data_IF_492192367843
#
_entry.id   IF_492192367843
#
_cell.length_a   1.000
_cell.length_b   1.000
_cell.length_c   1.000
_cell.angle_alpha   90.00
_cell.angle_beta   90.00
_cell.angle_gamma   90.00
#
_symmetry.space_group_name_H-M   'P 1'
#
loop_
_entity.id
_entity.type
_entity.pdbx_description
1 polymer ?
#
# COMPACT_ATOMS: atom_id res chain seq x y z
N UNK A 1 2.78 28.76 -16.53
CA UNK A 1 2.42 27.85 -16.70
C UNK A 1 1.81 28.24 -18.62
N UNK A 2 1.77 27.19 -19.08
CA UNK A 2 1.89 26.99 -20.62
C UNK A 2 0.46 26.94 -21.32
N UNK A 3 -0.25 27.65 -21.88
CA UNK A 3 -1.16 27.01 -22.79
C UNK A 3 -1.00 26.29 -24.29
N UNK A 4 -1.73 25.50 -24.39
CA UNK A 4 -1.91 24.82 -25.64
C UNK A 4 -2.60 25.05 -26.92
N UNK A 5 -2.58 25.46 -27.80
CA UNK A 5 -3.55 25.52 -29.01
C UNK A 5 -3.81 24.25 -29.68
N UNK A 6 -4.63 23.53 -29.71
CA UNK A 6 -4.69 22.52 -30.56
C UNK A 6 -5.41 22.76 -32.04
N UNK A 7 -4.40 22.52 -33.11
CA UNK A 7 -4.79 22.65 -34.40
C UNK A 7 -4.26 21.55 -34.91
N UNK A 8 -5.14 20.86 -35.71
CA UNK A 8 -4.81 19.72 -36.55
C UNK A 8 -3.61 19.79 -37.61
N UNK A 9 -2.64 20.66 -37.84
CA UNK A 9 -1.21 20.81 -37.68
C UNK A 9 0.03 21.13 -36.55
N UNK A 10 -0.26 21.43 -35.82
CA UNK A 10 0.60 21.69 -34.96
C UNK A 10 0.63 22.69 -33.44
N UNK A 11 1.19 22.33 -32.33
CA UNK A 11 1.18 22.51 -30.87
C UNK A 11 1.75 23.75 -30.99
N UNK A 12 1.21 25.24 -30.77
CA UNK A 12 2.05 26.27 -29.92
C UNK A 12 1.75 26.43 -28.86
N UNK A 13 3.02 26.43 -28.06
CA UNK A 13 2.87 26.80 -26.11
C UNK A 13 2.95 28.50 -25.85
N UNK A 14 2.05 28.54 -25.30
CA UNK A 14 2.20 30.27 -24.72
C UNK A 14 2.63 30.14 -23.32
N UNK A 15 3.92 30.56 -22.58
CA UNK A 15 4.20 30.69 -21.44
C UNK A 15 3.39 31.87 -20.81
N UNK A 16 2.83 32.15 -19.76
CA UNK A 16 1.80 33.05 -18.71
C UNK A 16 2.48 33.10 -17.59
N UNK A 17 3.14 34.52 -17.23
CA UNK A 17 2.89 34.71 -15.46
C UNK A 17 2.21 34.20 -14.91
N UNK A 18 3.50 33.91 -13.57
CA UNK A 18 2.43 33.21 -12.66
C UNK A 18 1.47 33.79 -12.16
N UNK A 19 -0.01 33.47 -11.82
CA UNK A 19 -1.14 33.93 -11.13
C UNK A 19 -2.39 34.75 -12.27
N UNK A 20 -1.73 35.08 -13.63
CA UNK A 20 -2.43 35.37 -14.42
C UNK A 20 -3.00 34.63 -15.60
N UNK A 21 -3.70 33.42 -15.44
CA UNK A 21 -3.97 32.02 -15.91
C UNK A 21 -4.92 32.67 -16.46
N UNK A 22 -6.01 32.65 -15.85
CA UNK A 22 -7.53 33.30 -16.30
C UNK A 22 -7.33 34.23 -17.15
N UNK A 23 -6.83 35.22 -16.69
CA UNK A 23 -6.66 36.45 -17.48
C UNK A 23 -5.71 36.10 -18.87
N UNK A 24 -5.21 35.28 -18.87
CA UNK A 24 -3.85 35.18 -20.03
C UNK A 24 -5.14 33.95 -21.10
N UNK A 25 -5.51 33.52 -20.34
CA UNK A 25 -6.73 32.48 -21.11
C UNK A 25 -7.77 33.25 -22.08
N UNK A 26 -8.30 33.90 -21.21
CA UNK A 26 -9.35 35.44 -21.89
C UNK A 26 -9.23 36.12 -22.86
N UNK A 27 -7.37 36.51 -22.59
CA UNK A 27 -6.90 36.84 -24.02
C UNK A 27 -6.87 36.46 -25.07
N UNK A 28 -6.29 35.29 -24.69
CA UNK A 28 -6.04 34.01 -26.23
C UNK A 28 -7.18 33.55 -26.97
N UNK A 29 -7.79 33.18 -26.24
CA UNK A 29 -9.09 32.82 -26.55
C UNK A 29 -10.05 34.41 -27.67
N UNK A 30 -10.06 35.77 -27.44
CA UNK A 30 -10.18 36.86 -27.63
C UNK A 30 -9.47 36.78 -28.95
N UNK A 31 -7.94 36.88 -28.68
CA UNK A 31 -6.94 37.03 -29.95
C UNK A 31 -7.60 35.69 -30.87
N UNK A 32 -7.60 35.14 -30.93
CA UNK A 32 -7.83 33.87 -31.42
C UNK A 32 -9.23 33.86 -32.24
N UNK A 33 -10.57 34.42 -31.90
CA UNK A 33 -11.47 34.49 -31.90
C UNK A 33 -11.62 36.26 -33.38
N UNK A 34 -10.42 36.85 -33.09
CA UNK A 34 -10.05 38.17 -33.80
C UNK A 34 -9.60 37.90 -35.47
N UNK A 35 -8.04 36.60 -35.10
CA UNK A 35 -7.47 36.41 -36.18
C UNK A 35 -7.44 34.81 -36.85
N UNK A 36 -8.79 34.36 -36.32
CA UNK A 36 -9.12 32.68 -36.95
C UNK A 36 -10.82 33.36 -37.16
N UNK A 37 -11.31 32.18 -38.74
CA UNK A 37 -12.53 32.34 -38.82
C UNK A 37 -13.09 31.39 -37.91
N UNK A 38 -14.56 31.90 -37.89
CA UNK A 38 -15.48 31.15 -36.59
C UNK A 38 -15.65 29.58 -36.73
N UNK A 39 -15.23 28.77 -37.82
CA UNK A 39 -15.22 27.18 -38.40
C UNK A 39 -14.16 26.67 -38.06
N UNK A 40 -13.40 27.25 -37.20
CA UNK A 40 -12.18 26.38 -36.21
C UNK A 40 -12.21 27.01 -34.96
N UNK A 41 -12.44 26.15 -34.12
CA UNK A 41 -12.72 26.50 -32.70
C UNK A 41 -11.75 25.70 -31.88
N UNK A 42 -10.66 26.65 -32.14
CA UNK A 42 -9.10 25.34 -31.39
C UNK A 42 -9.37 25.65 -29.79
N UNK A 43 -9.35 24.02 -29.35
CA UNK A 43 -8.94 23.82 -27.75
C UNK A 43 -7.87 24.53 -27.44
N UNK A 44 -8.12 25.71 -26.21
CA UNK A 44 -7.51 26.11 -25.10
C UNK A 44 -7.48 25.26 -24.18
N UNK A 45 -6.20 24.61 -24.13
CA UNK A 45 -5.97 24.10 -22.51
C UNK A 45 -5.03 24.07 -21.43
N UNK A 46 -4.96 23.99 -20.41
CA UNK A 46 -3.72 24.86 -19.80
C UNK A 46 -3.06 23.29 -19.78
N UNK A 47 -1.97 23.54 -20.19
CA UNK A 47 -0.92 22.42 -19.50
C UNK A 47 -1.36 21.62 -17.91
N UNK A 48 -1.78 22.42 -17.25
CA UNK A 48 -2.22 21.53 -15.67
C UNK A 48 -3.36 21.01 -15.86
N UNK A 49 -4.47 20.95 -16.78
CA UNK A 49 -5.78 20.54 -17.39
C UNK A 49 -5.27 18.85 -17.97
N UNK A 50 -4.30 18.99 -18.80
CA UNK A 50 -3.64 18.03 -19.19
C UNK A 50 -3.17 17.21 -18.16
N UNK A 51 -2.27 17.68 -17.61
CA UNK A 51 -1.91 16.81 -16.47
C UNK A 51 -2.63 16.16 -15.13
N UNK A 52 -3.78 16.75 -15.64
CA UNK A 52 -4.62 16.15 -14.26
C UNK A 52 -5.40 15.32 -14.93
N UNK A 53 -5.74 15.16 -16.00
CA UNK A 53 -6.33 14.46 -16.78
C UNK A 53 -5.34 12.42 -17.24
N UNK A 54 -3.91 13.05 -16.95
CA UNK A 54 -2.90 12.03 -16.94
C UNK A 54 -3.10 11.48 -15.70
N UNK A 55 -3.25 12.54 -14.70
CA UNK A 55 -2.98 11.81 -12.97
C UNK A 55 -4.04 11.28 -13.01
N UNK A 56 -5.33 10.86 -13.23
CA UNK A 56 -7.09 10.53 -13.05
C UNK A 56 -7.01 9.44 -12.69
N UNK A 57 -6.20 8.81 -14.47
CA UNK A 57 -6.37 7.52 -14.29
C UNK A 57 -5.09 6.90 -13.20
N UNK A 58 -4.02 7.64 -13.01
CA UNK A 58 -2.52 7.21 -12.00
C UNK A 58 -3.35 6.92 -10.44
N UNK A 59 -4.29 7.79 -10.01
CA UNK A 59 -5.42 7.98 -8.75
C UNK A 59 -6.44 6.43 -8.69
N UNK A 60 -7.14 6.78 -9.89
CA UNK A 60 -8.24 5.10 -10.04
C UNK A 60 -7.26 4.22 -9.76
N UNK A 61 -6.39 4.15 -10.28
CA UNK A 61 -5.36 2.89 -10.28
C UNK A 61 -5.04 2.49 -9.21
N UNK A 62 -3.85 3.72 -8.02
CA UNK A 62 -4.00 3.67 -6.72
C UNK A 62 -5.06 3.28 -5.61
N UNK A 63 -6.05 3.76 -6.38
CA UNK A 63 -7.31 3.93 -5.29
C UNK A 63 -7.94 2.73 -5.12
N UNK A 64 -7.99 1.87 -6.69
CA UNK A 64 -8.67 0.09 -6.79
C UNK A 64 -7.18 -0.36 -6.25
N UNK A 65 -5.69 -0.39 -6.14
CA UNK A 65 -4.90 -1.12 -5.36
C UNK A 65 -4.79 -1.07 -3.73
N UNK A 66 -5.42 0.12 -3.42
CA UNK A 66 -5.48 0.59 -1.99
C UNK A 66 -6.57 -0.27 -1.35
N UNK A 67 -8.08 -0.39 -2.41
CA UNK A 67 -8.72 -0.61 -2.14
C UNK A 67 -9.04 -2.62 -2.40
N UNK A 68 -8.27 -3.03 -2.95
CA UNK A 68 -7.33 -4.59 -2.98
C UNK A 68 -6.34 -5.09 -1.60
N UNK A 69 -5.89 -4.14 -1.33
CA UNK A 69 -4.87 -4.08 -0.55
C UNK A 69 -5.49 -4.46 0.80
N UNK A 70 -6.81 -3.42 1.63
CA UNK A 70 -7.32 -3.36 2.29
C UNK A 70 -8.27 -4.51 2.74
N UNK A 71 -8.74 -5.61 1.67
CA UNK A 71 -9.38 -6.25 1.79
C UNK A 71 -8.86 -7.25 2.03
N UNK A 72 -7.37 -7.35 1.19
CA UNK A 72 -6.29 -8.91 1.28
C UNK A 72 -5.76 -8.89 2.76
N UNK A 73 -5.80 -7.80 3.50
CA UNK A 73 -5.39 -7.15 4.82
C UNK A 73 -6.39 -8.25 5.82
N UNK A 74 -7.97 -7.88 5.42
CA UNK A 74 -8.72 -7.88 6.32
C UNK A 74 -8.87 -9.74 6.31
N UNK A 75 -8.91 -10.27 5.18
CA UNK A 75 -8.73 -11.73 4.87
C UNK A 75 -7.78 -12.62 5.53
N UNK A 76 -6.26 -11.73 5.12
CA UNK A 76 -5.39 -12.38 5.91
C UNK A 76 -5.38 -12.68 7.73
N UNK A 77 -6.14 -11.80 8.24
CA UNK A 77 -6.62 -11.02 9.72
C UNK A 77 -7.15 -12.74 9.99
N UNK A 78 -8.75 -12.66 9.10
CA UNK A 78 -9.40 -13.62 9.20
C UNK A 78 -8.35 -15.42 8.96
N UNK A 79 -8.18 -15.38 8.12
CA UNK A 79 -7.29 -16.62 7.72
C UNK A 79 -6.04 -16.80 9.05
N UNK A 80 -5.14 -15.94 9.93
CA UNK A 80 -4.64 -15.95 11.06
C UNK A 80 -5.62 -16.25 12.07
N UNK A 81 -6.68 -15.63 11.77
CA UNK A 81 -7.87 -16.22 13.40
C UNK A 81 -8.09 -17.75 13.20
N UNK A 82 -8.54 -17.80 12.13
CA UNK A 82 -9.01 -19.11 11.97
C UNK A 82 -7.43 -20.56 12.26
N UNK A 83 -6.65 -20.49 11.34
CA UNK A 83 -5.03 -20.60 11.79
C UNK A 83 -4.66 -20.91 13.70
N UNK A 84 -4.94 -19.77 14.15
CA UNK A 84 -4.62 -19.58 15.70
C UNK A 84 -6.07 -20.64 15.82
N UNK A 85 -7.21 -19.94 15.81
CA UNK A 85 -7.92 -21.50 16.59
C UNK A 85 -8.18 -22.44 16.34
N UNK A 86 -7.56 -23.49 15.15
CA UNK A 86 -7.53 -24.94 14.56
C UNK A 86 -6.42 -25.26 16.28
N UNK A 87 -4.95 -23.88 15.69
CA UNK A 87 -4.01 -24.64 16.46
C UNK A 87 -4.61 -24.51 18.17
N UNK A 88 -4.75 -23.84 18.15
CA UNK A 88 -5.15 -23.67 19.90
C UNK A 88 -6.20 -25.04 20.32
N UNK A 89 -6.83 -25.56 19.53
CA UNK A 89 -7.97 -26.79 19.87
C UNK A 89 -6.83 -27.89 19.98
N UNK A 90 -5.92 -27.96 18.58
CA UNK A 90 -4.89 -29.03 18.76
C UNK A 90 -4.13 -28.84 19.80
N UNK A 91 -3.49 -28.08 20.43
CA UNK A 91 -2.43 -27.40 21.39
C UNK A 91 -3.37 -27.63 22.70
N UNK A 92 -4.30 -27.34 22.43
CA UNK A 92 -5.53 -26.96 24.41
C UNK A 92 -4.57 -28.04 24.97
N UNK A 93 -4.79 -29.49 24.87
CA UNK A 93 -3.98 -29.98 25.88
C UNK A 93 -2.75 -29.78 26.34
N UNK A 94 -1.62 -29.44 25.36
CA UNK A 94 -0.66 -29.01 26.10
C UNK A 94 -0.39 -28.07 26.79
N UNK A 95 -1.22 -27.17 26.38
CA UNK A 95 -1.09 -25.82 26.56
C UNK A 95 -2.07 -25.48 28.70
N UNK A 96 -2.98 -26.76 28.64
CA UNK A 96 -3.69 -27.19 29.80
C UNK A 96 -3.27 -27.96 30.21
N UNK A 97 -2.05 -28.47 30.20
CA UNK A 97 -0.96 -29.28 30.91
C UNK A 97 -0.11 -28.72 31.66
N UNK A 98 0.55 -27.59 30.68
CA UNK A 98 1.53 -27.01 31.30
C UNK A 98 1.08 -25.66 32.31
N UNK A 99 -0.23 -25.48 32.02
CA UNK A 99 -1.09 -24.12 32.81
C UNK A 99 -1.26 -24.81 33.94
N UNK A 100 -1.40 -26.18 34.19
CA UNK A 100 -1.39 -26.79 35.43
C UNK A 100 -0.23 -27.21 36.41
N UNK A 101 0.60 -27.40 35.75
CA UNK A 101 2.08 -27.00 36.00
C UNK A 101 2.64 -25.95 36.73
N UNK A 102 2.27 -24.97 36.67
CA UNK A 102 2.52 -23.71 37.20
C UNK A 102 2.95 -23.04 36.32
N UNK A 103 3.29 -23.24 34.91
CA UNK A 103 3.89 -22.57 33.94
C UNK A 103 2.92 -21.15 33.45
N UNK A 104 4.12 -20.10 33.69
CA UNK A 104 3.69 -18.48 33.81
C UNK A 104 3.08 -18.46 32.12
N UNK A 105 2.06 -17.45 31.97
CA UNK A 105 1.66 -17.51 30.62
C UNK A 105 2.78 -16.54 29.88
N UNK A 106 3.58 -15.91 30.47
CA UNK A 106 5.44 -15.52 29.58
C UNK A 106 5.87 -16.55 28.70
N UNK A 107 5.97 -17.74 29.65
CA UNK A 107 6.54 -18.99 28.86
C UNK A 107 5.60 -19.33 27.66
N UNK A 108 4.32 -19.40 27.78
CA UNK A 108 3.64 -19.84 26.92
C UNK A 108 3.02 -19.01 25.91
N UNK A 109 3.59 -17.48 25.68
CA UNK A 109 4.02 -16.48 24.66
C UNK A 109 5.29 -16.00 23.96
N UNK A 110 6.23 -16.26 24.94
CA UNK A 110 7.86 -16.89 24.22
C UNK A 110 7.65 -17.89 23.46
N UNK A 111 7.18 -19.02 23.62
CA UNK A 111 7.16 -19.78 22.79
C UNK A 111 6.61 -20.00 21.41
N UNK A 112 5.33 -18.88 21.26
CA UNK A 112 4.75 -18.53 19.99
C UNK A 112 5.32 -17.63 19.60
N UNK A 113 6.32 -16.91 19.96
CA UNK A 113 6.67 -15.17 19.73
C UNK A 113 7.92 -15.85 18.41
N UNK A 114 8.57 -17.19 19.69
CA UNK A 114 10.02 -17.65 18.56
C UNK A 114 9.18 -18.43 17.56
N UNK A 115 8.28 -19.27 17.15
CA UNK A 115 7.94 -20.07 15.90
C UNK A 115 7.62 -19.01 14.63
N UNK A 116 6.66 -17.92 15.32
CA UNK A 116 6.22 -17.02 14.16
C UNK A 116 7.19 -16.16 14.19
N UNK A 117 8.09 -15.88 14.79
CA UNK A 117 9.40 -14.90 14.08
C UNK A 117 10.16 -15.59 13.53
N UNK A 118 10.38 -17.11 13.32
CA UNK A 118 11.11 -18.06 12.60
C UNK A 118 10.55 -18.57 11.64
N UNK A 119 9.19 -18.62 11.28
CA UNK A 119 8.16 -18.75 10.07
C UNK A 119 8.42 -17.24 9.72
N UNK A 120 8.63 -15.88 10.11
CA UNK A 120 8.85 -14.66 9.24
C UNK A 120 10.17 -14.25 8.77
N UNK A 121 11.28 -15.27 9.31
CA UNK A 121 12.43 -14.91 9.17
C UNK A 121 12.65 -15.69 7.46
N UNK A 122 12.07 -17.00 7.70
CA UNK A 122 12.33 -18.17 6.29
C UNK A 122 11.13 -17.31 5.12
N UNK A 123 10.31 -16.42 5.68
CA UNK A 123 9.21 -16.06 4.52
C UNK A 123 9.87 -14.82 3.97
N UNK A 124 10.73 -13.96 4.59
CA UNK A 124 11.19 -12.35 4.49
C UNK A 124 12.71 -13.08 2.99
N UNK A 125 13.39 -13.93 3.85
CA UNK A 125 14.27 -14.80 2.95
C UNK A 125 13.97 -14.89 1.62
N UNK A 126 12.64 -15.55 1.09
CA UNK A 126 12.17 -15.57 -0.06
C UNK A 126 11.88 -14.78 -0.86
N UNK A 127 10.72 -13.85 -0.09
CA UNK A 127 9.96 -12.12 -0.35
C UNK A 127 10.93 -11.23 -0.89
N UNK A 128 12.11 -11.01 0.08
CA UNK A 128 12.89 -10.03 -0.79
C UNK A 128 13.56 -10.25 -1.82
N UNK A 129 14.06 -11.43 -2.24
CA UNK A 129 14.66 -11.49 -3.59
C UNK A 129 13.94 -11.77 -4.62
N UNK A 130 12.71 -12.26 -4.42
CA UNK A 130 11.23 -12.12 -5.30
C UNK A 130 10.87 -10.67 -5.48
N UNK A 131 10.83 -9.45 -4.62
CA UNK A 131 10.05 -8.77 -5.19
C UNK A 131 11.23 -7.83 -5.14
N UNK A 132 12.59 -7.83 -5.34
CA UNK A 132 14.09 -7.02 -5.78
C UNK A 132 13.83 -7.98 -6.99
N UNK A 133 13.80 -8.59 -7.56
CA UNK A 133 13.61 -9.05 -8.95
C UNK A 133 12.49 -8.06 -9.90
N UNK A 134 11.08 -8.26 -9.36
CA UNK A 134 9.86 -7.63 -9.82
C UNK A 134 10.09 -6.18 -9.86
N UNK A 135 10.52 -5.73 -8.91
CA UNK A 135 10.90 -4.05 -8.73
C UNK A 135 11.43 -3.61 -9.86
N UNK A 136 12.69 -4.38 -10.03
CA UNK A 136 13.94 -4.39 -11.08
C UNK A 136 13.14 -3.92 -12.35
N UNK A 137 12.22 -5.51 -12.72
CA UNK A 137 11.91 -5.74 -13.74
C UNK A 137 11.04 -4.17 -14.09
N UNK A 138 9.85 -4.24 -13.62
CA UNK A 138 9.26 -3.11 -13.11
C UNK A 138 9.66 -1.59 -13.62
N UNK A 139 10.94 -1.09 -13.13
CA UNK A 139 11.44 -0.11 -13.17
C UNK A 139 12.42 0.24 -14.27
N UNK A 140 12.70 -0.84 -15.04
CA UNK A 140 13.76 -0.63 -16.35
C UNK A 140 13.12 0.42 -17.07
N UNK A 141 11.45 0.30 -17.34
CA UNK A 141 10.51 0.71 -18.19
C UNK A 141 10.18 1.88 -17.84
N UNK A 142 10.68 2.83 -16.06
CA UNK A 142 10.24 4.26 -16.29
C UNK A 142 11.44 5.15 -16.07
N UNK A 143 11.08 6.40 -16.24
CA UNK A 143 12.20 7.45 -16.72
C UNK A 143 12.58 7.67 -15.49
N UNK A 144 11.89 7.71 -13.98
CA UNK A 144 12.15 8.60 -12.89
C UNK A 144 12.75 6.97 -12.04
N UNK A 145 13.69 6.89 -12.00
CA UNK A 145 14.39 6.05 -11.15
C UNK A 145 14.27 5.71 -9.80
N UNK A 146 13.40 5.23 -8.84
CA UNK A 146 13.38 5.38 -7.55
C UNK A 146 14.91 4.62 -7.28
N UNK A 147 15.54 5.41 -6.32
CA UNK A 147 16.82 4.67 -5.45
C UNK A 147 16.90 3.40 -4.71
N UNK A 148 16.13 1.97 -5.40
CA UNK A 148 15.66 1.19 -4.31
C UNK A 148 17.04 0.43 -4.03
N UNK A 149 18.10 0.93 -4.69
CA UNK A 149 19.67 0.23 -4.33
C UNK A 149 20.24 0.74 -3.15
N UNK A 150 19.51 1.09 -2.15
CA UNK A 150 20.36 1.74 -0.74
C UNK A 150 19.38 0.52 -0.02
N UNK A 151 20.27 -0.22 1.00
CA UNK A 151 20.59 -1.46 1.90
C UNK A 151 19.56 -0.56 3.21
N UNK A 152 19.54 0.36 3.42
CA UNK A 152 18.92 1.05 4.53
C UNK A 152 17.17 0.88 4.29
N UNK A 153 17.08 1.13 3.12
CA UNK A 153 15.53 0.96 2.32
C UNK A 153 14.59 -0.48 2.54
N UNK A 154 15.78 -1.56 2.47
CA UNK A 154 15.17 -2.89 2.79
C UNK A 154 15.53 -3.15 4.45
N UNK A 155 16.56 -2.77 4.98
CA UNK A 155 16.47 -2.89 6.27
C UNK A 155 15.02 -2.11 7.13
N UNK A 156 14.77 -0.89 6.48
CA UNK A 156 13.52 -0.04 6.70
C UNK A 156 12.29 -1.09 6.76
N UNK A 157 12.13 -1.59 5.67
CA UNK A 157 11.10 -2.28 5.17
C UNK A 157 10.65 -3.34 6.76
N UNK A 158 12.34 -4.78 6.74
CA UNK A 158 12.32 -5.53 7.27
C UNK A 158 11.96 -5.36 8.89
N UNK A 159 12.31 -3.91 9.06
CA UNK A 159 12.02 -3.58 10.51
C UNK A 159 10.48 -3.10 10.76
N UNK A 160 9.65 -2.42 9.82
CA UNK A 160 8.52 -2.33 10.04
C UNK A 160 7.56 -3.89 9.85
N UNK A 161 8.13 -4.52 8.90
CA UNK A 161 7.46 -5.58 9.30
C UNK A 161 7.15 -6.44 10.33
N UNK A 162 8.79 -6.43 11.03
CA UNK A 162 9.07 -7.60 11.84
C UNK A 162 8.12 -6.84 13.15
N UNK A 163 8.33 -5.76 13.22
CA UNK A 163 7.41 -4.72 14.22
C UNK A 163 5.92 -5.39 14.69
N UNK A 164 5.51 -4.73 13.28
CA UNK A 164 4.35 -5.34 12.98
C UNK A 164 3.45 -6.06 13.30
N UNK A 165 4.07 -7.82 12.61
CA UNK A 165 3.90 -9.01 13.04
C UNK A 165 4.06 -9.60 14.82
N UNK A 166 5.25 -8.70 14.94
CA UNK A 166 5.52 -8.58 16.72
C UNK A 166 4.21 -8.20 17.67
N UNK A 167 3.47 -6.69 17.16
CA UNK A 167 2.29 -6.17 17.67
C UNK A 167 0.90 -6.93 17.36
N UNK A 168 0.91 -7.56 16.05
CA UNK A 168 -0.31 -8.53 16.08
C UNK A 168 -0.30 -9.59 16.70
N UNK A 169 0.66 -9.89 16.74
CA UNK A 169 1.09 -11.20 17.42
C UNK A 169 0.57 -11.03 18.99
N UNK A 170 1.34 -9.90 19.67
CA UNK A 170 1.34 -9.86 21.33
C UNK A 170 -0.46 -9.08 21.44
N UNK A 171 -0.95 -8.31 20.48
CA UNK A 171 -2.70 -8.36 20.13
C UNK A 171 -3.53 -9.48 20.80
N UNK A 172 -2.86 -10.21 19.52
CA UNK A 172 -3.95 -11.90 19.64
C UNK A 172 -3.21 -12.58 21.00
N UNK A 173 -2.30 -13.07 21.34
CA UNK A 173 -1.57 -13.41 22.27
C UNK A 173 -2.76 -12.77 23.81
N UNK A 174 -3.17 -11.64 23.81
CA UNK A 174 -3.38 -10.75 24.74
C UNK A 174 -5.31 -11.01 24.98
N UNK A 175 -5.38 -11.07 23.50
CA UNK A 175 -7.01 -11.51 23.49
C UNK A 175 -7.31 -12.85 24.02
N UNK A 176 -6.30 -13.92 22.93
CA UNK A 176 -6.31 -15.22 23.53
C UNK A 176 -6.61 -15.49 25.19
N UNK A 177 -5.20 -15.10 25.77
CA UNK A 177 -5.49 -15.01 27.26
C UNK A 177 -6.33 -14.30 27.90
N UNK A 178 -7.13 -13.67 27.35
CA UNK A 178 -8.52 -13.10 28.12
C UNK A 178 -9.61 -14.00 27.82
N UNK A 179 -9.55 -15.05 26.51
CA UNK A 179 -10.16 -16.20 26.73
C UNK A 179 -10.31 -17.08 28.13
N UNK A 180 -11.22 -17.00 28.70
CA UNK A 180 -11.12 -17.82 29.89
C UNK A 180 -11.34 -19.48 29.57
N UNK A 181 -10.32 -19.93 30.72
CA UNK A 181 -10.69 -21.12 30.26
C UNK A 181 -11.35 -22.27 30.98
N UNK A 182 -11.94 -22.02 31.51
CA UNK A 182 -13.37 -22.37 32.19
C UNK A 182 -14.39 -22.30 31.38
N UNK A 183 -14.48 -21.30 30.08
CA UNK A 183 -15.44 -21.64 29.05
C UNK A 183 -15.34 -22.72 28.11
N UNK A 184 -13.67 -23.11 27.72
CA UNK A 184 -13.53 -24.03 26.87
C UNK A 184 -13.49 -25.47 27.80
N UNK A 185 -13.62 -25.79 29.30
CA UNK A 185 -13.65 -26.96 29.52
C UNK A 185 -15.73 -27.16 30.41
N UNK A 186 -16.42 -25.90 29.91
CA UNK A 186 -18.52 -26.36 30.09
C UNK A 186 -18.30 -26.32 28.57
N UNK A 187 -17.68 -26.51 27.67
CA UNK A 187 -18.54 -26.71 26.43
C UNK A 187 -18.16 -28.00 25.98
N UNK A 188 -18.36 -28.77 26.61
CA UNK A 188 -18.32 -29.99 26.84
C UNK A 188 -19.61 -30.59 26.93
#
# INVERSE_FOLDING_TARGET
LAIGLLQKQGNCYVRLQPGKEKEGKAYLEQTVKEFLPESIQPEIHTLKDECTRIQTTERMLRNVFTFFATVCLIITLLGIYAAISQDTERRQKEVAIRKINGASLKNISYLFMKFYLGLLLIATLFVFPLMWMITDEMLKNWIIRFNYNNPLFWLGIFFVITIFTAVVILVKILRTARINPADVIKAE
#
